data_IF_669866529824
#
_entry.id   IF_669866529824
#
_cell.length_a   1.000
_cell.length_b   1.000
_cell.length_c   1.000
_cell.angle_alpha   90.00
_cell.angle_beta   90.00
_cell.angle_gamma   90.00
#
_symmetry.space_group_name_H-M   'P 1'
#
loop_
_entity.id
_entity.type
_entity.pdbx_description
1 polymer ?
#
# COMPACT_ATOMS: atom_id res chain seq x y z
N UNK A 1 -26.32 -20.67 -7.93
CA UNK A 1 -26.45 -19.93 -6.55
C UNK A 1 -25.63 -20.04 -5.60
N UNK A 2 -24.32 -19.60 -5.75
CA UNK A 2 -23.33 -19.74 -4.35
C UNK A 2 -22.31 -18.11 -4.74
N UNK A 3 -22.80 -16.93 -4.09
CA UNK A 3 -21.72 -16.00 -3.52
C UNK A 3 -20.62 -16.01 -4.28
N UNK A 4 -20.78 -14.44 -4.62
CA UNK A 4 -19.99 -13.43 -5.06
C UNK A 4 -18.44 -13.60 -4.87
N UNK A 5 -17.47 -14.39 -5.54
CA UNK A 5 -15.97 -13.82 -5.90
C UNK A 5 -15.79 -12.22 -5.49
N UNK A 6 -15.95 -12.08 -4.63
CA UNK A 6 -15.76 -10.24 -3.94
C UNK A 6 -13.60 -10.46 -4.63
N UNK A 7 -13.99 -9.82 -6.13
CA UNK A 7 -12.39 -9.41 -6.35
C UNK A 7 -11.24 -9.32 -5.06
N UNK A 8 -10.63 -10.69 -5.06
CA UNK A 8 -9.41 -10.07 -4.09
C UNK A 8 -8.45 -8.93 -4.79
N UNK A 9 -8.32 -8.12 -4.73
CA UNK A 9 -6.97 -7.35 -4.54
C UNK A 9 -5.34 -8.20 -5.09
N UNK A 10 -4.91 -8.56 -6.10
CA UNK A 10 -3.76 -9.15 -6.06
C UNK A 10 -2.88 -8.82 -5.00
N UNK A 11 -2.42 -8.89 -4.34
CA UNK A 11 -1.56 -8.26 -3.00
C UNK A 11 -0.37 -7.98 -3.55
N UNK A 12 0.47 -6.91 -3.81
CA UNK A 12 2.07 -7.19 -4.72
C UNK A 12 2.38 -7.93 -3.91
N UNK A 13 3.80 -8.28 -4.78
CA UNK A 13 4.75 -9.27 -4.47
C UNK A 13 5.69 -8.47 -3.71
N UNK A 14 6.45 -8.89 -2.36
CA UNK A 14 7.40 -8.72 -1.47
C UNK A 14 8.60 -8.17 -2.49
N UNK A 15 9.01 -8.59 -3.78
CA UNK A 15 10.15 -8.17 -4.74
C UNK A 15 9.50 -7.18 -5.68
N UNK A 16 8.74 -6.87 -5.73
CA UNK A 16 7.92 -6.02 -6.61
C UNK A 16 7.93 -4.43 -5.74
N UNK A 17 7.70 -4.82 -4.46
CA UNK A 17 7.89 -3.63 -3.01
C UNK A 17 9.14 -3.11 -2.72
N UNK A 18 9.87 -4.03 -2.63
CA UNK A 18 11.67 -3.84 -2.30
C UNK A 18 11.83 -3.50 -3.54
N UNK A 19 11.56 -3.79 -5.15
CA UNK A 19 12.49 -2.79 -6.02
C UNK A 19 11.37 -1.69 -6.07
N UNK A 20 10.18 -1.41 -5.35
CA UNK A 20 9.83 0.24 -5.73
C UNK A 20 10.05 1.02 -4.97
N UNK A 21 10.67 0.46 -3.00
CA UNK A 21 11.08 1.20 -2.25
C UNK A 21 12.59 1.62 -2.37
N UNK A 22 13.30 0.91 -3.81
CA UNK A 22 14.64 1.49 -3.73
C UNK A 22 15.02 2.39 -4.73
N UNK A 23 13.62 2.57 -5.42
CA UNK A 23 13.87 3.85 -5.98
C UNK A 23 13.91 4.96 -5.46
N UNK A 24 14.01 6.24 -6.01
CA UNK A 24 13.82 7.48 -6.04
C UNK A 24 12.48 8.20 -5.87
N UNK A 25 11.89 8.87 -5.54
CA UNK A 25 10.82 9.24 -5.16
C UNK A 25 9.79 9.44 -6.40
N UNK A 26 10.04 10.63 -7.77
CA UNK A 26 9.54 10.31 -8.70
C UNK A 26 9.39 9.10 -9.39
N UNK A 27 10.17 8.32 -9.45
CA UNK A 27 10.00 6.66 -10.12
C UNK A 27 8.46 5.87 -8.97
N UNK A 28 9.10 6.40 -7.82
CA UNK A 28 8.03 5.93 -6.82
C UNK A 28 6.97 6.35 -7.62
N UNK A 29 6.40 7.78 -7.79
CA UNK A 29 5.28 8.01 -7.64
C UNK A 29 4.65 7.55 -9.29
N UNK A 30 5.63 7.48 -10.45
CA UNK A 30 5.12 7.00 -11.59
C UNK A 30 4.45 5.35 -11.64
N UNK A 31 5.18 4.64 -10.34
CA UNK A 31 5.05 3.18 -10.10
C UNK A 31 3.41 3.20 -9.64
N UNK A 32 3.07 4.67 -8.58
CA UNK A 32 1.77 4.06 -7.67
C UNK A 32 0.85 5.24 -8.65
N UNK A 33 1.31 5.79 -9.88
CA UNK A 33 0.39 6.78 -10.55
C UNK A 33 -1.11 7.45 -10.34
N UNK A 34 -1.66 6.51 -9.98
CA UNK A 34 -3.19 6.09 -9.69
C UNK A 34 -4.22 6.42 -8.49
N UNK A 35 -1.95 6.94 -7.43
CA UNK A 35 -2.89 7.19 -5.92
C UNK A 35 -2.54 8.49 -5.92
N UNK A 36 -3.44 8.96 -5.15
CA UNK A 36 -2.96 10.36 -4.33
C UNK A 36 -2.30 10.33 -2.82
N UNK A 37 -1.72 9.15 -2.64
CA UNK A 37 -1.32 8.88 -0.88
C UNK A 37 -0.23 8.18 -1.03
N UNK A 38 1.10 7.74 -2.19
CA UNK A 38 1.59 6.84 -2.41
C UNK A 38 2.81 6.32 -1.57
N UNK A 39 3.08 7.57 -0.39
CA UNK A 39 3.71 7.12 0.81
C UNK A 39 2.94 6.15 1.61
N UNK A 40 1.48 6.04 2.10
CA UNK A 40 0.90 4.99 2.48
C UNK A 40 0.55 4.29 2.16
N UNK A 41 0.07 4.34 1.31
CA UNK A 41 -0.16 3.32 0.05
C UNK A 41 0.99 2.24 -0.30
N UNK A 42 2.25 2.52 -0.56
CA UNK A 42 3.54 2.17 -0.37
C UNK A 42 3.76 0.92 0.94
N UNK A 43 3.45 1.68 2.06
CA UNK A 43 3.95 1.03 3.12
C UNK A 43 2.84 0.15 4.01
N UNK A 44 1.48 0.47 3.49
CA UNK A 44 0.16 -0.53 3.76
C UNK A 44 0.35 -1.77 2.78
N UNK A 45 0.75 -1.94 1.28
CA UNK A 45 0.77 -2.57 0.50
C UNK A 45 1.88 -3.64 0.77
N UNK A 46 3.02 -3.34 1.41
CA UNK A 46 3.86 -3.93 1.82
C UNK A 46 3.96 -4.47 3.56
N UNK A 47 3.31 -4.46 4.87
CA UNK A 47 2.37 -4.43 5.31
C UNK A 47 2.24 -5.79 4.93
N UNK A 48 0.56 -5.67 4.33
CA UNK A 48 -0.01 -6.57 3.21
C UNK A 48 0.50 -7.91 3.11
N UNK A 49 1.71 -7.47 2.01
CA UNK A 49 2.45 -8.53 1.70
C UNK A 49 3.24 -9.33 2.03
N UNK A 50 3.54 -9.21 3.65
CA UNK A 50 4.02 -9.92 4.97
C UNK A 50 3.01 -10.70 5.50
N UNK A 51 2.24 -10.03 5.94
CA UNK A 51 1.32 -11.19 6.34
C UNK A 51 0.79 -12.24 5.45
N UNK A 52 0.79 -12.28 3.83
CA UNK A 52 0.23 -12.69 3.34
C UNK A 52 1.47 -13.93 3.71
N UNK A 53 2.75 -13.27 3.77
CA UNK A 53 3.90 -14.95 3.73
C UNK A 53 3.19 -15.87 5.17
N UNK A 54 2.78 -15.28 5.84
CA UNK A 54 2.10 -16.29 7.11
C UNK A 54 3.63 -16.20 7.92
N UNK A 55 2.96 -17.16 9.41
CA UNK A 55 3.73 -16.83 10.34
C UNK A 55 4.71 -17.29 10.19
N UNK A 56 5.91 -16.87 11.04
CA UNK A 56 7.04 -16.73 11.28
C UNK A 56 8.06 -16.72 9.95
N UNK A 57 7.55 -15.85 8.69
CA UNK A 57 8.28 -15.23 7.90
C UNK A 57 9.57 -14.73 8.29
N UNK A 58 8.69 -13.61 9.39
CA UNK A 58 10.05 -12.19 9.57
C UNK A 58 11.21 -13.32 10.31
N UNK A 59 10.78 -14.29 11.15
CA UNK A 59 12.16 -15.10 11.38
C UNK A 59 13.15 -15.91 10.87
N UNK A 60 12.96 -16.22 9.70
CA UNK A 60 13.08 -17.00 8.49
C UNK A 60 13.97 -15.89 7.82
N UNK A 61 13.73 -14.56 8.22
CA UNK A 61 14.17 -13.14 6.79
C UNK A 61 14.44 -11.93 7.40
N UNK A 62 15.31 -12.15 8.53
CA UNK A 62 15.70 -11.33 9.60
C UNK A 62 16.12 -9.74 8.72
N UNK A 63 16.63 -9.79 7.34
CA UNK A 63 16.90 -8.53 6.83
C UNK A 63 15.66 -7.82 6.95
N UNK A 64 14.72 -8.90 6.13
CA UNK A 64 13.11 -8.56 5.73
C UNK A 64 12.44 -7.29 7.41
N UNK A 65 12.46 -8.81 7.98
CA UNK A 65 12.36 -8.12 9.93
C UNK A 65 12.76 -7.07 9.93
N UNK A 66 14.11 -6.64 9.65
CA UNK A 66 14.78 -5.25 9.92
C UNK A 66 14.30 -3.69 9.65
N UNK A 67 14.28 -4.04 7.81
CA UNK A 67 12.95 -3.12 7.09
C UNK A 67 11.71 -2.96 7.50
N UNK A 68 11.38 -4.09 7.84
CA UNK A 68 9.67 -3.55 8.82
C UNK A 68 9.65 -3.12 9.93
N UNK A 69 10.92 -3.27 11.11
CA UNK A 69 10.90 -2.45 11.83
C UNK A 69 11.29 -0.59 11.86
N UNK A 70 11.80 -0.60 10.57
CA UNK A 70 12.53 0.28 9.95
C UNK A 70 11.12 1.59 9.73
N UNK A 71 10.29 0.77 8.94
CA UNK A 71 8.85 1.30 8.46
C UNK A 71 8.21 1.39 9.32
N UNK A 72 7.70 0.49 10.80
CA UNK A 72 7.18 0.96 11.45
C UNK A 72 7.21 2.41 12.38
N UNK A 73 8.47 2.56 12.62
CA UNK A 73 9.27 3.36 13.61
C UNK A 73 8.48 4.79 13.48
N UNK A 74 7.32 5.53 12.59
CA UNK A 74 7.13 6.17 12.06
C UNK A 74 5.92 6.25 12.14
N UNK A 75 4.47 4.49 12.51
CA UNK A 75 3.36 4.42 12.42
C UNK A 75 2.99 5.04 13.49
N UNK A 76 1.47 5.79 13.47
CA UNK A 76 0.98 6.40 13.64
C UNK A 76 1.76 8.51 13.96
N UNK A 77 2.34 8.98 12.72
CA UNK A 77 3.06 9.98 12.60
C UNK A 77 2.54 10.61 11.05
N UNK A 78 1.40 11.01 11.20
CA UNK A 78 0.75 11.61 9.70
C UNK A 78 1.73 12.13 8.78
N UNK A 79 2.75 13.28 9.33
CA UNK A 79 4.06 13.78 8.91
C UNK A 79 4.95 13.19 7.86
N UNK A 80 4.59 12.12 8.12
CA UNK A 80 6.17 11.21 7.75
C UNK A 80 5.31 10.35 6.30
N UNK A 81 3.78 10.73 6.06
CA UNK A 81 3.56 9.55 5.12
C UNK A 81 2.86 10.60 4.28
N UNK A 82 3.54 12.09 3.75
CA UNK A 82 2.63 12.74 2.83
C UNK A 82 3.97 12.41 1.63
N UNK A 83 3.49 13.29 0.21
CA UNK A 83 4.16 12.92 -0.41
C UNK A 83 5.60 13.77 -0.41
N UNK A 84 5.89 14.94 0.34
CA UNK A 84 6.57 16.13 0.60
C UNK A 84 7.57 14.81 1.65
N UNK A 85 7.19 14.32 2.45
CA UNK A 85 7.96 13.75 3.02
C UNK A 85 8.57 12.33 2.23
N UNK A 86 7.95 11.33 1.37
CA UNK A 86 8.58 10.73 0.18
C UNK A 86 9.47 11.48 -0.60
N UNK A 87 9.65 12.76 -0.83
CA UNK A 87 10.88 13.46 -1.65
C UNK A 87 11.57 13.86 -1.07
N UNK A 88 11.41 14.51 0.47
CA UNK A 88 12.71 14.91 0.77
C UNK A 88 13.25 14.55 2.84
N UNK A 89 12.42 13.87 3.02
CA UNK A 89 12.37 13.12 4.57
C UNK A 89 14.03 12.14 4.09
N UNK A 90 14.65 12.31 5.17
CA UNK A 90 16.16 11.57 5.36
C UNK A 90 15.52 10.12 5.86
N UNK A 91 14.00 9.62 6.61
CA UNK A 91 13.54 8.48 6.91
C UNK A 91 13.27 7.69 5.50
N UNK A 92 12.87 8.16 4.11
CA UNK A 92 12.69 7.75 3.01
C UNK A 92 13.90 7.53 2.32
N UNK A 93 14.64 7.83 2.51
CA UNK A 93 16.11 7.91 1.75
C UNK A 93 16.59 6.96 2.92
N UNK A 94 16.74 6.26 3.98
CA UNK A 94 16.94 5.18 5.01
C UNK A 94 16.19 3.89 3.91
N UNK A 95 15.16 3.89 3.85
CA UNK A 95 14.23 3.05 3.17
C UNK A 95 14.39 2.77 1.94
N UNK A 96 15.24 3.55 0.90
CA UNK A 96 15.33 3.57 -0.29
C UNK A 96 16.86 2.65 -0.27
N UNK A 97 17.63 3.23 0.84
CA UNK A 97 19.05 2.40 0.87
C UNK A 97 18.69 1.13 1.63
N UNK A 98 18.08 0.85 2.49
CA UNK A 98 18.06 -0.60 3.03
C UNK A 98 17.45 -1.80 1.68
N UNK A 99 16.07 -0.62 1.37
CA UNK A 99 15.35 -2.03 0.34
C UNK A 99 16.71 -2.50 -0.52
N UNK A 100 17.16 -1.08 -1.15
CA UNK A 100 18.54 -1.54 -2.12
C UNK A 100 20.07 -2.66 -1.14
N UNK A 101 19.70 -2.41 -0.36
CA UNK A 101 20.95 -3.45 0.20
C UNK A 101 20.36 -4.66 0.52
N UNK A 102 19.01 -5.24 0.21
CA UNK A 102 18.28 -6.32 0.85
C UNK A 102 18.38 -7.04 -1.06
N UNK A 103 17.82 -6.16 -1.62
CA UNK A 103 17.75 -6.65 -3.34
C UNK A 103 19.38 -7.39 -3.76
N UNK A 104 20.51 -6.30 -3.02
CA UNK A 104 21.89 -6.56 -3.47
C UNK A 104 22.54 -7.98 -2.78
N UNK A 105 22.13 -8.16 -1.09
CA UNK A 105 22.30 -9.53 -0.63
C UNK A 105 21.64 -10.66 -1.27
N UNK A 106 20.28 -10.39 -1.42
CA UNK A 106 19.12 -11.32 -2.68
C UNK A 106 19.35 -11.92 -3.93
N UNK A 107 20.49 -10.98 -4.29
CA UNK A 107 21.45 -11.22 -5.89
C UNK A 107 19.71 -10.77 -6.88
N UNK A 108 18.64 -9.86 -6.25
CA UNK A 108 17.78 -9.35 -7.32
C UNK A 108 17.89 -8.35 -7.71
N UNK A 109 17.40 -7.58 -9.26
CA UNK A 109 17.65 -6.69 -9.91
C UNK A 109 17.42 -5.30 -8.61
N UNK A 110 17.88 -4.28 -8.80
CA UNK A 110 17.63 -2.87 -8.49
C UNK A 110 16.63 -2.14 -9.39
N UNK A 111 16.28 -2.87 -10.65
CA UNK A 111 15.52 -2.04 -11.83
C UNK A 111 14.25 -1.54 -11.47
N UNK A 112 13.63 -0.84 -11.36
CA UNK A 112 12.10 -0.47 -11.16
C UNK A 112 11.27 -1.30 -11.94
N UNK A 113 10.22 -1.72 -11.34
CA UNK A 113 9.87 -2.72 -11.73
C UNK A 113 8.51 -2.58 -12.36
N UNK A 114 8.05 -3.07 -13.14
CA UNK A 114 6.93 -2.55 -14.00
C UNK A 114 5.82 -1.98 -13.24
N UNK A 115 5.29 -0.96 -13.64
CA UNK A 115 4.22 -0.10 -13.20
C UNK A 115 2.72 -1.11 -12.95
N UNK A 116 2.28 -0.63 -11.74
CA UNK A 116 0.79 -1.19 -11.85
C UNK A 116 0.36 -0.81 -12.76
N UNK A 117 -0.09 -1.54 -13.63
CA UNK A 117 -1.14 -1.74 -14.77
C UNK A 117 -2.63 -1.93 -13.64
N UNK A 118 -2.83 -0.92 -12.94
CA UNK A 118 -4.12 -1.42 -12.45
C UNK A 118 -5.12 -0.39 -13.02
N UNK A 119 -5.98 -0.39 -13.46
CA UNK A 119 -7.18 -0.01 -14.17
C UNK A 119 -7.69 0.12 -13.14
N UNK A 120 -8.19 1.20 -11.90
CA UNK A 120 -9.21 1.17 -11.37
C UNK A 120 -10.83 1.76 -12.63
N UNK A 121 -11.17 0.39 -12.64
CA UNK A 121 -12.48 0.60 -12.60
C UNK A 121 -13.08 1.37 -11.65
N UNK A 122 -13.63 2.42 -11.53
CA UNK A 122 -14.42 3.62 -10.52
C UNK A 122 -15.50 2.66 -10.59
N UNK A 123 -15.97 1.47 -9.67
CA UNK A 123 -17.23 1.18 -8.94
C UNK A 123 -17.99 1.69 -9.03
N UNK A 124 -18.58 2.73 -9.92
CA UNK A 124 -19.61 3.42 -9.99
C UNK A 124 -20.27 3.65 -8.73
N UNK A 125 -20.58 4.84 -7.86
CA UNK A 125 -20.64 4.86 -6.46
C UNK A 125 -22.57 5.19 -7.17
N UNK A 126 -23.06 3.72 -7.63
CA UNK A 126 -24.24 3.48 -7.66
C UNK A 126 -25.14 4.74 -6.51
N UNK A 127 -25.85 5.77 -7.38
CA UNK A 127 -26.12 6.75 -6.14
C UNK A 127 -27.49 6.18 -5.85
N UNK A 128 -26.70 5.83 -4.45
CA UNK A 128 -27.86 5.58 -3.24
C UNK A 128 -28.51 6.30 -3.04
N UNK A 129 -29.89 6.33 -4.00
CA UNK A 129 -30.93 6.96 -3.80
C UNK A 129 -31.85 5.85 -2.91
N UNK A 130 -31.72 4.70 -2.54
CA UNK A 130 -32.51 3.34 -1.99
C UNK A 130 -32.19 4.05 -0.73
N UNK A 131 -30.50 4.44 0.17
CA UNK A 131 -30.42 4.99 1.18
C UNK A 131 -30.82 6.10 1.62
N UNK A 132 -31.34 7.12 0.77
CA UNK A 132 -32.05 8.73 1.20
C UNK A 132 -33.06 8.72 0.62
N UNK A 133 -34.08 7.23 0.22
CA UNK A 133 -35.08 7.10 0.53
C UNK A 133 -35.07 6.33 1.73
N UNK A 134 -34.75 5.56 2.43
CA UNK A 134 -34.77 4.38 3.69
C UNK A 134 -34.52 5.76 4.64
N UNK A 135 -34.07 6.68 4.78
CA UNK A 135 -33.67 7.38 5.79
C UNK A 135 -34.45 8.54 6.00
N UNK A 136 -35.04 9.06 4.47
CA UNK A 136 -36.15 10.15 4.32
C UNK A 136 -37.21 8.98 5.59
N UNK A 137 -38.04 7.78 4.83
CA UNK A 137 -38.82 6.75 5.89
C UNK A 137 -38.65 7.16 7.36
N UNK A 138 -37.79 6.58 7.62
CA UNK A 138 -37.32 6.35 8.99
C UNK A 138 -37.39 7.15 10.12
N UNK A 139 -37.22 8.38 9.61
CA UNK A 139 -37.09 10.16 9.74
C UNK A 139 -38.76 10.03 10.00
N UNK A 140 -39.49 10.07 8.83
CA UNK A 140 -41.19 9.80 9.00
C UNK A 140 -41.70 9.20 9.94
N UNK A 141 -41.38 8.14 10.32
CA UNK A 141 -42.09 7.26 11.18
C UNK A 141 -41.51 7.61 12.28
N UNK A 142 -40.54 8.05 12.66
CA UNK A 142 -39.96 8.86 14.19
C UNK A 142 -40.61 10.26 14.86
N UNK A 143 -41.53 10.76 13.86
CA UNK A 143 -42.31 11.85 14.28
C UNK A 143 -43.95 11.77 14.39
N UNK A 144 -43.98 10.62 15.20
CA UNK A 144 -45.83 10.34 15.13
C UNK A 144 -45.59 10.34 16.94
#
# INVERSE_FOLDING_TARGET
MNKADSARKPYLDLTWLLRTFAQPADVQFDLYCSFTGVADDLASDFETAILHKGDGFLDRNPDIKAFDKLLEKHFGQPEYWTEEALKHDPFWEQLRIEAAAILGMRGISKLPPDPLNITFVQADEEPDGALATLKALARKMLSR
#
